data_IF_121941665299
#
_entry.id   IF_121941665299
#
_cell.length_a   1.000
_cell.length_b   1.000
_cell.length_c   1.000
_cell.angle_alpha   90.00
_cell.angle_beta   90.00
_cell.angle_gamma   90.00
#
_symmetry.space_group_name_H-M   'P 1'
#
loop_
_entity.id
_entity.type
_entity.pdbx_description
1 polymer ?
#
# COMPACT_ATOMS: atom_id res chain seq x y z
N UNK A 1 -1.78 3.24 -6.29
CA UNK A 1 -2.50 1.94 -5.66
C UNK A 1 -3.41 2.62 -4.86
N UNK A 2 -3.57 3.10 -3.49
CA UNK A 2 -4.54 3.38 -2.94
C UNK A 2 -5.49 4.32 -3.08
N UNK A 3 -4.88 5.65 -3.74
CA UNK A 3 -5.05 6.56 -4.20
C UNK A 3 -6.16 6.53 -5.47
N UNK A 4 -5.15 6.42 -5.85
CA UNK A 4 -5.42 6.26 -7.75
C UNK A 4 -6.23 5.38 -8.56
N UNK A 5 -6.29 3.84 -7.43
CA UNK A 5 -5.94 2.53 -8.12
C UNK A 5 -5.70 2.68 -9.49
N UNK A 6 -3.86 2.82 -9.65
CA UNK A 6 -3.51 2.42 -10.28
C UNK A 6 -1.95 2.04 -10.10
N UNK A 7 -1.66 1.54 -10.84
CA UNK A 7 0.37 0.83 -10.66
C UNK A 7 0.72 0.90 -11.51
N UNK A 8 1.81 1.08 -12.07
CA UNK A 8 2.73 1.45 -13.59
C UNK A 8 3.67 -0.35 -13.29
N UNK A 9 3.36 -1.02 -14.16
CA UNK A 9 3.95 -2.31 -14.72
C UNK A 9 5.57 -1.99 -14.92
N UNK A 10 6.07 -3.19 -15.28
CA UNK A 10 8.03 -3.24 -14.96
C UNK A 10 7.92 -2.90 -16.65
N UNK A 11 7.26 -3.23 -17.65
CA UNK A 11 7.11 -2.49 -19.30
C UNK A 11 6.76 -1.19 -19.29
N UNK A 12 6.13 -0.13 -18.34
CA UNK A 12 6.12 0.89 -18.37
C UNK A 12 4.31 1.28 -18.59
N UNK A 13 3.68 0.04 -18.93
CA UNK A 13 2.18 0.20 -19.09
C UNK A 13 1.73 0.67 -17.56
N UNK A 14 0.62 0.96 -17.69
CA UNK A 14 -0.28 1.66 -16.38
C UNK A 14 -1.66 0.66 -16.68
N UNK A 15 -1.45 -0.41 -15.12
CA UNK A 15 -2.49 -1.35 -14.69
C UNK A 15 -3.59 -0.50 -13.77
N UNK A 16 -4.78 -0.65 -14.00
CA UNK A 16 -5.49 -0.73 -12.73
C UNK A 16 -5.80 -1.32 -12.19
N UNK A 17 -6.24 -1.28 -11.20
CA UNK A 17 -6.19 -2.26 -10.36
C UNK A 17 -7.47 -1.64 -8.94
N UNK A 18 -8.28 -2.69 -8.23
CA UNK A 18 -9.09 -2.49 -7.35
C UNK A 18 -8.54 -2.84 -5.61
N UNK A 19 -7.60 -2.15 -5.41
CA UNK A 19 -6.87 -2.28 -4.04
C UNK A 19 -7.62 -2.05 -2.71
N UNK A 20 -8.22 -3.31 -2.54
CA UNK A 20 -8.93 -3.00 -1.37
C UNK A 20 -8.22 -3.57 -0.10
N UNK A 21 -6.73 -4.41 -0.39
CA UNK A 21 -6.32 -3.90 0.94
C UNK A 21 -4.82 -4.29 0.72
N UNK A 22 -3.75 -4.26 1.57
CA UNK A 22 -2.31 -4.30 0.99
C UNK A 22 -1.55 -5.39 1.75
N UNK A 23 -0.88 -6.53 1.29
CA UNK A 23 -0.59 -6.98 2.22
C UNK A 23 1.35 -6.93 2.43
N UNK A 24 1.77 -6.78 3.65
CA UNK A 24 3.02 -6.28 4.23
C UNK A 24 3.58 -7.87 4.61
N UNK A 25 5.00 -7.92 4.16
CA UNK A 25 5.39 -9.31 5.21
C UNK A 25 6.06 -8.42 6.13
N UNK A 26 5.99 -9.61 7.26
CA UNK A 26 6.51 -9.21 8.65
C UNK A 26 8.04 -10.01 9.19
N UNK A 27 8.30 -11.07 8.00
CA UNK A 27 9.39 -12.05 8.01
C UNK A 27 10.86 -11.81 8.21
N UNK A 28 11.21 -10.36 8.03
CA UNK A 28 12.44 -9.70 8.02
C UNK A 28 13.39 -8.88 8.77
N UNK A 29 14.15 -8.89 9.15
CA UNK A 29 14.48 -7.56 9.74
C UNK A 29 14.22 -6.00 9.30
N UNK A 30 13.62 -4.95 9.92
CA UNK A 30 13.10 -3.52 9.50
C UNK A 30 11.82 -4.37 8.78
N UNK A 31 10.89 -4.86 8.47
CA UNK A 31 9.66 -5.30 8.65
C UNK A 31 9.23 -4.20 9.05
N UNK A 32 8.54 -4.11 10.47
CA UNK A 32 8.17 -3.33 11.35
C UNK A 32 8.14 -2.39 11.16
N UNK A 33 9.41 -1.59 10.53
CA UNK A 33 9.62 -0.40 10.46
C UNK A 33 9.07 0.29 9.04
N UNK A 34 9.30 -0.66 8.12
CA UNK A 34 8.73 -0.70 6.74
C UNK A 34 6.96 -0.32 7.17
N UNK A 35 6.36 -1.14 7.47
CA UNK A 35 4.91 -0.74 8.31
C UNK A 35 4.51 0.27 8.72
N UNK A 36 5.23 0.70 9.48
CA UNK A 36 4.89 1.69 9.73
C UNK A 36 5.18 3.33 8.75
N UNK A 37 6.56 2.88 8.32
CA UNK A 37 6.45 4.34 7.44
C UNK A 37 4.80 3.80 6.10
N UNK A 38 4.94 3.10 5.62
CA UNK A 38 3.48 2.58 4.70
C UNK A 38 2.30 3.46 5.79
N UNK A 39 2.02 3.17 6.85
CA UNK A 39 0.92 3.42 7.51
C UNK A 39 1.39 4.97 7.78
N UNK A 40 2.14 5.60 7.80
CA UNK A 40 2.29 7.24 8.61
C UNK A 40 1.86 7.90 6.89
N UNK A 41 2.48 7.09 5.56
CA UNK A 41 2.92 7.90 4.44
C UNK A 41 0.96 7.73 3.69
N UNK A 42 0.72 6.92 4.39
CA UNK A 42 -1.27 6.28 3.71
C UNK A 42 -2.06 7.10 4.58
N UNK A 43 -1.60 7.46 5.78
CA UNK A 43 -2.57 8.29 6.49
C UNK A 43 -2.71 9.68 6.18
N UNK A 44 -1.24 9.83 6.04
CA UNK A 44 -0.75 11.78 5.59
C UNK A 44 -1.40 11.87 4.21
N UNK A 45 -1.59 10.94 3.20
CA UNK A 45 -2.27 10.77 2.32
C UNK A 45 -3.45 10.72 2.51
N UNK A 46 -4.45 10.63 3.54
CA UNK A 46 -6.00 11.15 3.77
C UNK A 46 -6.52 9.78 3.47
N UNK A 47 -5.75 8.79 3.29
CA UNK A 47 -6.19 6.89 3.63
C UNK A 47 -6.39 6.35 4.89
N UNK A 48 -7.84 6.26 5.18
CA UNK A 48 -8.05 5.46 6.40
C UNK A 48 -7.83 4.36 6.40
N UNK A 49 -7.23 3.44 7.85
CA UNK A 49 -6.80 2.24 7.73
C UNK A 49 -7.80 1.86 8.90
N UNK A 50 -8.41 0.37 8.32
CA UNK A 50 -8.99 -0.29 9.42
C UNK A 50 -9.20 -1.91 8.80
N UNK A 51 -9.57 -2.44 9.46
CA UNK A 51 -10.38 -4.00 9.03
C UNK A 51 -10.81 -4.06 8.27
N UNK A 52 -11.01 -5.06 7.15
CA UNK A 52 -11.95 -5.20 6.34
C UNK A 52 -13.28 -6.31 6.71
N UNK A 53 -14.64 -5.55 6.16
CA UNK A 53 -15.58 -5.68 6.41
C UNK A 53 -15.81 -6.86 5.78
#
# INVERSE_FOLDING_TARGET
>A
MATEGIVTAVDGSTVKIEARSLCLHGDTPGAADLARRVRDELTAAGVRIGSFA
#
